data_IF_454772778732
#
_entry.id   IF_454772778732
#
_cell.length_a   1.000
_cell.length_b   1.000
_cell.length_c   1.000
_cell.angle_alpha   90.00
_cell.angle_beta   90.00
_cell.angle_gamma   90.00
#
_symmetry.space_group_name_H-M   'P 1'
#
loop_
_entity.id
_entity.type
_entity.pdbx_description
1 polymer ?
#
# COMPACT_ATOMS: atom_id res chain seq x y z
N UNK A 1 -23.39 7.25 -40.46
CA UNK A 1 -21.80 6.31 -39.74
C UNK A 1 -21.61 7.05 -38.86
N UNK A 2 -21.86 6.56 -37.54
CA UNK A 2 -21.02 8.37 -37.10
C UNK A 2 -19.85 7.30 -35.80
N UNK A 3 -18.93 8.54 -36.18
CA UNK A 3 -17.79 9.01 -35.47
C UNK A 3 -17.38 7.41 -34.46
N UNK A 4 -18.01 7.73 -33.11
CA UNK A 4 -18.40 6.74 -31.96
C UNK A 4 -18.24 5.47 -32.27
N UNK A 5 -18.51 5.27 -33.52
CA UNK A 5 -18.78 3.73 -33.46
C UNK A 5 -17.23 3.26 -34.38
N UNK A 6 -16.48 4.13 -34.85
CA UNK A 6 -15.15 3.95 -35.12
C UNK A 6 -14.40 4.00 -33.77
N UNK A 7 -14.53 4.79 -33.26
CA UNK A 7 -13.61 5.49 -32.04
C UNK A 7 -13.84 4.14 -30.93
N UNK A 8 -15.04 3.49 -30.94
CA UNK A 8 -15.28 2.50 -30.11
C UNK A 8 -14.89 1.22 -31.01
N UNK A 9 -14.71 1.10 -31.97
CA UNK A 9 -13.93 -0.33 -32.42
C UNK A 9 -12.01 -0.27 -32.28
N UNK A 10 -11.93 1.14 -32.17
CA UNK A 10 -10.53 1.41 -32.26
C UNK A 10 -10.31 1.06 -30.95
N UNK A 11 -10.78 1.92 -29.83
CA UNK A 11 -10.32 1.56 -28.09
C UNK A 11 -10.66 0.08 -28.28
N UNK A 12 -11.57 -0.74 -28.47
CA UNK A 12 -11.57 -2.57 -28.62
C UNK A 12 -10.59 -3.56 -28.89
N UNK A 13 -10.08 -2.54 -30.18
CA UNK A 13 -8.63 -3.32 -30.33
C UNK A 13 -7.56 -2.68 -30.27
N UNK A 14 -7.37 -1.56 -29.47
CA UNK A 14 -5.98 -1.41 -28.37
C UNK A 14 -6.35 -2.28 -27.38
N UNK A 15 -7.78 -2.64 -26.99
CA UNK A 15 -8.14 -3.36 -25.21
C UNK A 15 -6.89 -4.15 -26.10
N UNK A 16 -7.86 -4.96 -27.26
CA UNK A 16 -7.54 -6.47 -26.84
C UNK A 16 -6.35 -6.56 -27.26
N UNK A 17 -4.99 -5.42 -27.92
CA UNK A 17 -3.63 -6.00 -28.25
C UNK A 17 -2.98 -5.40 -26.88
N UNK A 18 -3.63 -4.80 -25.49
CA UNK A 18 -2.60 -4.53 -24.51
C UNK A 18 -3.31 -6.01 -23.63
N UNK A 19 -3.94 -6.50 -23.74
CA UNK A 19 -4.15 -7.89 -23.20
C UNK A 19 -3.71 -8.88 -23.44
N UNK A 20 -2.48 -8.97 -24.50
CA UNK A 20 -1.98 -9.89 -24.95
C UNK A 20 -1.01 -9.91 -24.00
N UNK A 21 -0.44 -11.53 -23.27
CA UNK A 21 0.56 -11.44 -22.39
C UNK A 21 1.79 -10.79 -22.53
N UNK A 22 2.34 -10.83 -23.48
CA UNK A 22 3.35 -10.08 -23.81
C UNK A 22 3.66 -8.41 -23.65
N UNK A 23 3.07 -7.83 -23.76
CA UNK A 23 2.23 -6.68 -23.56
C UNK A 23 1.74 -5.88 -21.81
N UNK A 24 0.95 -7.53 -21.41
CA UNK A 24 0.57 -7.39 -20.29
C UNK A 24 1.54 -7.31 -19.29
N UNK A 25 2.62 -7.97 -19.30
CA UNK A 25 4.10 -8.07 -18.62
C UNK A 25 4.83 -7.02 -18.67
N UNK A 26 5.03 -6.24 -19.89
CA UNK A 26 5.55 -5.15 -20.13
C UNK A 26 5.02 -3.98 -19.21
N UNK A 27 3.72 -3.89 -19.54
CA UNK A 27 2.74 -2.86 -18.75
C UNK A 27 3.04 -3.34 -17.06
N UNK A 28 2.64 -4.21 -16.78
CA UNK A 28 3.19 -4.80 -15.38
C UNK A 28 4.42 -4.04 -15.09
N UNK A 29 5.37 -4.61 -15.66
CA UNK A 29 7.14 -4.46 -15.32
C UNK A 29 7.26 -3.03 -14.94
N UNK A 30 7.00 -2.23 -16.36
CA UNK A 30 7.47 -0.54 -16.75
C UNK A 30 5.90 -0.03 -16.56
N UNK A 31 5.54 -0.10 -15.78
CA UNK A 31 4.33 0.60 -15.01
C UNK A 31 3.66 0.32 -13.85
N UNK A 32 3.28 -0.83 -13.80
CA UNK A 32 2.59 -1.22 -12.69
C UNK A 32 3.94 -1.51 -11.17
N UNK A 33 5.20 -1.59 -11.51
CA UNK A 33 5.95 -1.67 -10.85
C UNK A 33 6.43 -0.47 -10.14
N UNK A 34 6.90 0.37 -10.42
CA UNK A 34 6.78 1.65 -10.19
C UNK A 34 6.47 2.53 -9.40
N UNK A 35 5.05 1.79 -10.28
CA UNK A 35 3.72 2.52 -9.12
C UNK A 35 3.69 2.14 -7.91
N UNK A 36 3.77 0.50 -8.05
CA UNK A 36 4.02 0.23 -6.67
C UNK A 36 4.60 0.57 -5.52
N UNK A 37 6.32 0.34 -6.49
CA UNK A 37 7.31 0.99 -5.76
C UNK A 37 6.94 2.37 -4.37
N UNK A 38 6.44 3.17 -5.62
CA UNK A 38 6.19 4.32 -5.14
C UNK A 38 5.28 4.45 -3.84
N UNK A 39 3.96 3.68 -4.28
CA UNK A 39 3.40 3.94 -3.15
C UNK A 39 3.68 3.32 -2.05
N UNK A 40 4.58 1.39 -1.96
CA UNK A 40 5.22 0.73 -1.13
C UNK A 40 6.18 1.72 -0.46
N UNK A 41 6.60 2.67 -1.02
CA UNK A 41 7.85 3.76 -0.30
C UNK A 41 6.88 4.62 0.61
N UNK A 42 5.91 5.16 0.49
CA UNK A 42 5.01 6.33 1.08
C UNK A 42 4.49 5.05 2.54
N UNK A 43 3.68 4.24 1.95
CA UNK A 43 3.27 2.84 2.93
C UNK A 43 4.20 2.56 3.75
N UNK A 44 5.41 2.38 3.59
CA UNK A 44 6.03 1.99 4.73
C UNK A 44 6.69 2.69 5.34
N UNK A 45 7.16 4.34 4.97
CA UNK A 45 7.34 5.48 6.02
C UNK A 45 5.89 5.66 6.74
N UNK A 46 5.04 5.94 6.50
CA UNK A 46 3.52 5.96 7.41
C UNK A 46 3.74 4.56 8.36
N UNK A 47 3.90 3.34 7.69
CA UNK A 47 3.69 1.97 8.92
C UNK A 47 5.04 1.85 9.56
N UNK A 48 6.35 2.70 9.61
CA UNK A 48 7.09 2.79 10.38
C UNK A 48 6.43 3.66 11.11
N UNK A 49 6.12 5.06 10.97
CA UNK A 49 5.90 5.94 11.95
C UNK A 49 4.74 5.23 12.99
N UNK A 50 3.77 4.40 12.36
CA UNK A 50 2.73 3.93 13.42
C UNK A 50 3.29 2.99 14.38
N UNK A 51 4.49 2.00 13.83
CA UNK A 51 4.94 0.83 14.68
C UNK A 51 5.71 1.56 15.59
N UNK A 52 6.45 2.56 15.38
CA UNK A 52 7.04 3.69 16.23
C UNK A 52 6.52 4.28 17.87
N UNK A 53 5.14 4.56 17.46
CA UNK A 53 4.20 4.89 18.09
C UNK A 53 3.63 4.17 19.19
N UNK A 54 2.87 2.83 18.27
CA UNK A 54 2.41 1.94 19.21
C UNK A 54 3.53 1.12 19.66
N UNK A 55 4.72 1.15 19.81
CA UNK A 55 5.71 0.71 20.60
C UNK A 55 6.06 1.65 21.81
N UNK A 56 5.54 2.77 21.59
CA UNK A 56 5.85 3.96 22.73
C UNK A 56 4.87 3.68 23.98
N UNK A 57 3.14 3.25 23.18
CA UNK A 57 2.22 3.35 23.77
C UNK A 57 2.45 2.08 24.45
N UNK A 58 2.83 0.81 23.90
CA UNK A 58 3.12 -0.45 24.87
C UNK A 58 4.24 0.15 26.24
N UNK A 59 5.03 0.34 25.81
CA UNK A 59 6.04 1.07 26.78
C UNK A 59 5.45 1.38 27.88
N UNK A 60 4.84 2.64 27.75
CA UNK A 60 3.99 3.71 28.39
C UNK A 60 3.26 2.43 29.75
N UNK A 61 2.18 1.58 28.74
CA UNK A 61 1.55 0.42 29.81
C UNK A 61 2.03 -0.21 30.55
N UNK A 62 3.46 -0.99 29.93
CA UNK A 62 4.31 -1.45 30.91
C UNK A 62 4.89 -0.75 32.11
N UNK A 63 4.98 0.69 31.92
CA UNK A 63 5.93 1.39 32.94
C UNK A 63 4.31 1.43 34.25
N UNK A 64 2.93 1.93 33.49
CA UNK A 64 2.21 2.28 34.18
C UNK A 64 1.86 0.56 35.30
N UNK A 65 2.00 -0.06 34.96
CA UNK A 65 1.65 -1.70 35.34
C UNK A 65 2.77 -1.96 36.34
N UNK A 66 3.72 -1.90 36.05
CA UNK A 66 5.09 -2.32 36.87
C UNK A 66 4.59 -0.93 38.07
N UNK A 67 4.79 0.09 37.78
CA UNK A 67 4.65 1.44 38.89
C UNK A 67 2.94 0.99 40.09
N UNK A 68 2.32 0.52 39.36
CA UNK A 68 0.99 -0.20 40.08
C UNK A 68 1.44 -1.68 41.11
N UNK A 69 1.76 -2.59 40.39
CA UNK A 69 2.28 -3.50 40.82
C UNK A 69 3.15 -2.71 42.31
N UNK A 70 4.24 -2.00 42.36
CA UNK A 70 5.06 -1.85 42.88
C UNK A 70 4.59 -1.10 44.34
N UNK A 71 3.40 -0.08 43.64
CA UNK A 71 2.77 0.59 45.09
C UNK A 71 1.77 -0.06 45.40
N UNK A 72 1.30 -1.84 44.92
CA UNK A 72 0.32 -2.72 45.52
C UNK A 72 1.17 -3.95 46.32
N UNK A 73 2.21 -3.94 46.05
CA UNK A 73 3.31 -5.01 46.46
C UNK A 73 4.30 -4.59 47.69
N UNK A 74 4.35 -3.40 47.44
CA UNK A 74 5.35 -2.36 48.60
C UNK A 74 4.37 -1.95 49.65
N UNK A 75 3.38 -2.11 49.94
CA UNK A 75 2.60 -1.54 51.46
C UNK A 75 3.18 -2.27 52.76
#
# INVERSE_FOLDING_TARGET
>A
MSFGSIVSKILISVREELEKPENMNTLMNDILDPVMERVLEKLYSYFFGVICLFTFIFIAIFLILLMNVKICYFK
#
